data_IF_379737109086
#
_entry.id   IF_379737109086
#
_cell.length_a   1.000
_cell.length_b   1.000
_cell.length_c   1.000
_cell.angle_alpha   90.00
_cell.angle_beta   90.00
_cell.angle_gamma   90.00
#
_symmetry.space_group_name_H-M   'P 1'
#
loop_
_entity.id
_entity.type
_entity.pdbx_description
1 polymer ?
#
# COMPACT_ATOMS: atom_id res chain seq x y z
N UNK A 1 -34.71 49.31 -4.53
CA UNK A 1 -33.08 48.98 -5.32
C UNK A 1 -32.90 47.25 -4.61
N UNK A 2 -32.55 46.60 -6.08
CA UNK A 2 -32.92 44.87 -6.08
C UNK A 2 -31.21 44.74 -5.26
N UNK A 3 -31.56 44.04 -4.06
CA UNK A 3 -30.63 43.13 -3.22
C UNK A 3 -30.02 42.33 -4.52
N UNK A 4 -28.67 42.48 -4.76
CA UNK A 4 -27.77 41.72 -5.19
C UNK A 4 -27.48 39.97 -4.51
N UNK A 5 -28.08 39.37 -4.83
CA UNK A 5 -27.84 37.93 -3.79
C UNK A 5 -26.50 37.82 -4.60
N UNK A 6 -25.27 37.65 -3.45
CA UNK A 6 -23.94 37.24 -3.85
C UNK A 6 -23.93 35.54 -4.25
N UNK A 7 -23.24 35.32 -4.98
CA UNK A 7 -22.95 34.29 -5.34
C UNK A 7 -22.69 32.85 -4.10
N UNK A 8 -23.33 31.82 -3.71
CA UNK A 8 -22.92 31.29 -2.81
C UNK A 8 -21.47 30.27 -3.46
N UNK A 9 -20.82 30.13 -2.35
CA UNK A 9 -19.23 29.99 -2.23
C UNK A 9 -19.92 28.54 -3.03
N UNK A 10 -19.31 28.10 -4.28
CA UNK A 10 -18.90 27.24 -5.42
C UNK A 10 -17.63 26.11 -3.94
N UNK A 11 -17.87 25.25 -3.27
CA UNK A 11 -17.11 24.30 -2.59
C UNK A 11 -16.26 23.64 -3.65
N UNK A 12 -15.36 23.95 -4.04
CA UNK A 12 -14.55 23.43 -4.76
C UNK A 12 -14.43 21.72 -4.48
N UNK A 13 -15.60 21.62 -5.75
CA UNK A 13 -15.90 19.81 -5.38
C UNK A 13 -14.50 18.99 -5.44
N UNK A 14 -13.78 18.54 -4.35
CA UNK A 14 -12.35 17.46 -5.26
C UNK A 14 -12.53 16.80 -5.88
N UNK A 15 -11.57 16.76 -6.99
CA UNK A 15 -11.23 15.27 -7.66
C UNK A 15 -11.98 13.90 -7.45
N UNK A 16 -12.82 13.33 -8.63
CA UNK A 16 -13.43 11.93 -8.01
C UNK A 16 -12.27 11.10 -8.03
N UNK A 17 -11.80 10.17 -7.55
CA UNK A 17 -10.87 9.05 -7.10
C UNK A 17 -11.35 7.66 -7.56
N UNK A 18 -10.66 6.81 -8.28
CA UNK A 18 -10.88 5.26 -8.63
C UNK A 18 -10.04 4.27 -7.94
N UNK A 19 -10.42 3.92 -6.85
CA UNK A 19 -9.69 2.29 -6.21
C UNK A 19 -9.47 1.10 -7.07
N UNK A 20 -8.93 0.95 -7.37
CA UNK A 20 -8.67 -0.74 -8.25
C UNK A 20 -7.99 -1.32 -6.98
N UNK A 21 -8.54 -2.52 -6.73
CA UNK A 21 -8.40 -3.51 -5.62
C UNK A 21 -8.84 -2.59 -4.04
N UNK A 22 -9.79 -1.82 -4.39
CA UNK A 22 -10.04 -1.38 -2.93
C UNK A 22 -10.83 -1.77 -1.56
N UNK A 23 -11.07 -3.41 -1.87
CA UNK A 23 -11.30 -4.18 -1.24
C UNK A 23 -10.31 -4.35 -0.41
N UNK A 24 -9.08 -4.67 -0.39
CA UNK A 24 -7.45 -5.08 -0.07
C UNK A 24 -7.63 -4.66 0.76
N UNK A 25 -6.00 -4.89 1.82
CA UNK A 25 -6.05 -4.36 2.83
C UNK A 25 -5.38 -2.61 2.66
N UNK A 26 -4.42 -2.18 1.76
CA UNK A 26 -3.91 -0.77 1.69
C UNK A 26 -5.21 -0.12 0.72
N UNK A 27 -5.61 -0.78 -0.27
CA UNK A 27 -6.93 -0.42 -1.00
C UNK A 27 -8.25 0.63 -0.22
N UNK A 28 -8.66 -0.91 0.82
CA UNK A 28 -9.87 -0.14 1.68
C UNK A 28 -9.72 1.05 2.92
N UNK A 29 -8.22 0.87 3.03
CA UNK A 29 -7.41 2.01 3.98
C UNK A 29 -7.12 3.27 3.23
N UNK A 30 -7.00 3.25 2.20
CA UNK A 30 -6.43 4.23 1.11
C UNK A 30 -8.22 5.17 1.05
N UNK A 31 -9.20 4.25 0.42
CA UNK A 31 -11.04 4.89 0.09
C UNK A 31 -11.05 5.59 1.57
N UNK A 32 -10.79 4.76 2.81
CA UNK A 32 -11.06 5.42 4.11
C UNK A 32 -10.48 7.17 4.12
N UNK A 33 -9.62 6.95 3.98
CA UNK A 33 -8.42 7.77 3.97
C UNK A 33 -8.80 9.08 2.59
N UNK A 34 -9.07 8.63 1.74
CA UNK A 34 -9.74 9.58 0.82
C UNK A 34 -10.94 10.23 1.01
N UNK A 35 -11.91 9.16 1.65
CA UNK A 35 -13.53 10.02 2.00
C UNK A 35 -13.00 11.01 3.16
N UNK A 36 -12.24 10.48 4.13
CA UNK A 36 -11.99 10.99 5.13
C UNK A 36 -11.13 12.91 5.53
N UNK A 37 -10.39 13.00 3.76
CA UNK A 37 -9.76 14.06 3.19
C UNK A 37 -11.01 14.64 2.30
N UNK A 38 -11.95 14.22 2.07
CA UNK A 38 -13.27 14.65 1.25
C UNK A 38 -13.20 14.59 -0.13
N UNK A 39 -12.40 13.47 -0.46
CA UNK A 39 -12.41 13.11 -2.24
C UNK A 39 -13.76 12.26 -2.26
N UNK A 40 -14.49 12.12 -3.49
CA UNK A 40 -15.52 11.72 -3.96
C UNK A 40 -14.39 9.94 -4.11
N UNK A 41 -15.21 8.86 -3.66
CA UNK A 41 -14.45 7.44 -3.83
C UNK A 41 -14.87 6.80 -4.64
N UNK A 42 -14.89 5.89 -5.92
CA UNK A 42 -15.45 4.76 -6.45
C UNK A 42 -14.15 3.73 -6.53
N UNK A 43 -14.72 2.47 -5.38
CA UNK A 43 -13.93 1.43 -5.62
C UNK A 43 -14.19 0.52 -6.46
N UNK A 44 -12.90 0.06 -7.23
CA UNK A 44 -13.09 -1.07 -8.22
C UNK A 44 -12.77 -2.26 -7.67
N UNK A 45 -13.13 -3.45 -7.91
CA UNK A 45 -12.69 -4.98 -7.51
C UNK A 45 -13.30 -5.73 -8.23
N UNK A 46 -12.64 -6.58 -8.28
CA UNK A 46 -12.75 -8.38 -8.72
C UNK A 46 -14.19 -8.83 -8.35
N UNK A 47 -14.66 -9.80 -8.98
CA UNK A 47 -16.20 -10.26 -8.56
C UNK A 47 -15.84 -11.36 -7.33
N UNK A 48 -16.31 -11.69 -6.20
CA UNK A 48 -16.55 -12.22 -5.17
C UNK A 48 -15.80 -12.27 -4.63
N UNK A 49 -15.39 -10.72 -4.18
CA UNK A 49 -14.39 -10.47 -3.23
C UNK A 49 -15.10 -10.32 -1.75
N UNK A 50 -15.03 -10.72 -0.88
CA UNK A 50 -15.19 -10.16 0.60
C UNK A 50 -15.28 -8.22 0.56
N UNK A 51 -16.49 -7.62 1.22
CA UNK A 51 -16.38 -6.13 1.16
C UNK A 51 -16.44 -5.61 2.62
N UNK A 52 -16.16 -7.47 3.26
CA UNK A 52 -16.07 -6.98 5.04
C UNK A 52 -14.79 -5.70 5.71
N UNK A 53 -13.83 -5.37 4.56
CA UNK A 53 -13.11 -4.60 4.53
C UNK A 53 -13.34 -2.72 5.05
N UNK A 54 -14.54 -2.50 3.79
CA UNK A 54 -15.33 -1.63 3.57
C UNK A 54 -16.11 -1.20 4.05
N UNK A 55 -16.87 -2.45 4.88
CA UNK A 55 -17.99 -2.33 5.24
C UNK A 55 -18.56 -1.08 6.05
N UNK A 56 -17.68 -0.37 6.74
CA UNK A 56 -18.19 0.67 7.30
C UNK A 56 -17.95 1.86 6.16
N UNK A 57 -17.48 1.93 5.43
CA UNK A 57 -17.80 2.77 4.29
C UNK A 57 -18.48 2.96 2.91
N UNK A 58 -19.63 1.83 3.02
CA UNK A 58 -20.54 1.00 1.64
C UNK A 58 -21.62 2.19 1.64
N UNK A 59 -22.19 2.93 2.60
CA UNK A 59 -22.91 4.37 2.54
C UNK A 59 -22.42 5.90 1.85
N UNK A 60 -20.83 5.32 1.61
CA UNK A 60 -20.23 6.69 1.60
C UNK A 60 -18.92 6.66 0.08
N UNK A 61 -19.11 5.46 -0.65
CA UNK A 61 -18.49 5.05 -1.50
C UNK A 61 -19.23 4.10 -2.64
N UNK A 62 -18.81 4.23 -4.23
CA UNK A 62 -19.82 3.22 -4.80
C UNK A 62 -18.75 2.22 -5.16
N UNK A 63 -19.62 1.11 -5.23
CA UNK A 63 -18.58 -0.24 -5.64
C UNK A 63 -18.76 -0.63 -6.78
N UNK A 64 -18.09 -1.02 -7.76
CA UNK A 64 -18.08 -0.97 -9.17
C UNK A 64 -17.62 -2.77 -9.16
N UNK A 65 -17.78 -3.89 -9.68
CA UNK A 65 -16.92 -5.43 -9.60
C UNK A 65 -17.42 -5.50 -11.13
N UNK A 66 -15.92 -5.94 -11.00
CA UNK A 66 -15.67 -6.37 -13.02
C UNK A 66 -14.03 -6.82 -12.63
N UNK A 67 -13.56 -7.12 -14.12
CA UNK A 67 -12.45 -7.56 -14.46
C UNK A 67 -11.35 -6.21 -14.92
N UNK A 68 -10.62 -6.05 -14.30
CA UNK A 68 -9.40 -5.48 -14.85
C UNK A 68 -8.54 -5.60 -16.38
N UNK A 69 -8.95 -6.92 -16.71
CA UNK A 69 -8.46 -7.09 -17.86
C UNK A 69 -9.34 -7.33 -19.13
N UNK A 70 -10.53 -6.52 -18.62
CA UNK A 70 -12.12 -6.12 -19.47
C UNK A 70 -12.07 -5.25 -19.60
N UNK A 71 -11.60 -4.07 -20.88
CA UNK A 71 -12.01 -2.87 -21.10
C UNK A 71 -13.03 -2.58 -20.68
N UNK A 72 -14.63 -2.90 -21.48
CA UNK A 72 -15.84 -2.81 -21.14
C UNK A 72 -16.16 -2.20 -19.43
N UNK A 73 -15.57 -2.85 -18.96
CA UNK A 73 -15.48 -2.76 -17.10
C UNK A 73 -14.98 -1.52 -16.52
N UNK A 74 -13.73 -0.87 -16.80
CA UNK A 74 -12.76 -0.16 -16.62
C UNK A 74 -13.05 1.18 -17.43
N UNK A 75 -13.48 1.27 -18.54
CA UNK A 75 -13.94 2.77 -19.53
C UNK A 75 -14.42 3.59 -19.18
N UNK A 76 -16.10 3.16 -18.57
CA UNK A 76 -16.71 3.98 -18.33
C UNK A 76 -16.40 4.91 -16.57
N UNK A 77 -15.47 4.47 -15.64
CA UNK A 77 -15.00 5.03 -14.71
C UNK A 77 -13.76 5.60 -15.10
N UNK A 78 -12.96 5.42 -15.89
CA UNK A 78 -11.71 6.12 -16.06
C UNK A 78 -12.15 7.37 -16.51
N UNK A 79 -13.44 7.64 -17.64
CA UNK A 79 -13.97 8.98 -17.93
C UNK A 79 -14.08 10.10 -17.01
N UNK A 80 -14.43 9.26 -15.88
CA UNK A 80 -15.30 9.76 -15.30
C UNK A 80 -14.30 10.16 -13.46
N UNK A 81 -13.20 9.61 -12.81
CA UNK A 81 -12.23 9.77 -12.13
C UNK A 81 -10.73 9.81 -12.44
N UNK A 82 -10.56 11.43 -12.40
CA UNK A 82 -9.46 11.88 -13.24
C UNK A 82 -7.91 11.52 -12.46
N UNK A 83 -8.74 10.70 -11.19
CA UNK A 83 -7.11 10.37 -9.75
C UNK A 83 -7.83 8.78 -10.27
N UNK A 84 -6.38 8.13 -10.59
CA UNK A 84 -6.56 6.58 -10.61
C UNK A 84 -5.72 5.91 -9.77
N UNK A 85 -6.06 5.42 -8.57
CA UNK A 85 -5.66 4.42 -7.67
C UNK A 85 -5.39 2.67 -7.97
N UNK A 86 -4.15 2.72 -8.36
CA UNK A 86 -4.02 1.53 -9.17
C UNK A 86 -3.27 0.48 -7.90
N UNK A 87 -4.54 0.03 -6.92
CA UNK A 87 -3.78 -0.84 -5.80
C UNK A 87 -4.05 -2.34 -5.85
N UNK A 88 -4.87 -2.59 -7.18
CA UNK A 88 -4.94 -4.32 -7.43
C UNK A 88 -3.67 -4.69 -7.70
N UNK A 89 -3.37 -5.83 -7.12
CA UNK A 89 -2.18 -6.73 -7.57
C UNK A 89 -3.07 -8.59 -6.98
N UNK A 90 -2.42 -9.29 -7.75
CA UNK A 90 -2.57 -10.90 -7.72
C UNK A 90 -1.68 -11.46 -7.55
N UNK A 91 -0.87 -11.08 -6.75
CA UNK A 91 0.18 -11.55 -6.43
C UNK A 91 1.02 -10.93 -4.97
N UNK A 92 1.90 -11.91 -3.71
CA UNK A 92 2.44 -11.47 -2.71
C UNK A 92 3.92 -11.85 -2.82
N UNK A 93 4.91 -11.12 -2.20
CA UNK A 93 6.15 -11.70 -2.71
C UNK A 93 6.74 -12.83 -2.22
N UNK A 94 5.93 -14.37 -1.04
CA UNK A 94 6.33 -15.42 -1.28
C UNK A 94 5.58 -15.84 -1.83
N UNK A 95 4.82 -15.92 -2.68
CA UNK A 95 4.54 -17.15 -3.32
C UNK A 95 4.43 -16.44 -5.15
N UNK A 96 5.16 -15.31 -5.72
CA UNK A 96 4.91 -14.91 -6.59
C UNK A 96 6.13 -15.50 -7.68
N UNK A 97 6.98 -16.33 -6.70
CA UNK A 97 8.03 -17.30 -7.13
C UNK A 97 7.23 -18.58 -8.12
N UNK A 98 6.27 -18.84 -7.78
CA UNK A 98 5.59 -20.29 -7.93
C UNK A 98 5.22 -20.28 -9.13
N UNK A 99 4.75 -18.85 -9.69
CA UNK A 99 4.22 -18.83 -10.91
C UNK A 99 4.50 -17.14 -11.38
N UNK A 100 5.78 -17.22 -12.17
CA UNK A 100 6.07 -15.58 -12.71
C UNK A 100 5.54 -15.56 -13.93
N UNK A 101 5.12 -16.34 -14.98
CA UNK A 101 4.01 -15.81 -15.70
C UNK A 101 2.55 -15.27 -15.70
N UNK A 102 2.02 -16.29 -14.63
CA UNK A 102 1.11 -15.52 -13.88
C UNK A 102 1.11 -14.01 -13.52
N UNK A 103 2.16 -14.07 -12.86
CA UNK A 103 2.49 -12.79 -11.99
C UNK A 103 2.43 -11.70 -12.94
N UNK A 104 3.46 -11.70 -14.12
CA UNK A 104 3.74 -10.82 -15.42
C UNK A 104 2.35 -10.43 -15.88
N UNK A 105 1.69 -11.52 -16.08
CA UNK A 105 0.05 -11.84 -17.24
C UNK A 105 -1.10 -10.62 -16.31
N UNK A 106 -0.46 -10.91 -15.17
CA UNK A 106 -1.82 -10.46 -13.99
C UNK A 106 -1.52 -8.84 -13.45
N UNK A 107 0.10 -8.81 -13.78
CA UNK A 107 -0.01 -7.90 -12.51
C UNK A 107 0.66 -6.22 -14.11
N UNK A 108 1.76 -6.86 -14.56
CA UNK A 108 2.57 -6.16 -15.25
C UNK A 108 1.55 -5.57 -17.21
N UNK A 109 0.92 -6.59 -17.58
CA UNK A 109 0.46 -6.75 -18.95
C UNK A 109 -1.03 -6.07 -18.41
N UNK A 110 -1.33 -6.00 -17.44
CA UNK A 110 -2.81 -5.97 -17.19
C UNK A 110 -2.96 -4.16 -16.88
N UNK A 111 -1.45 -3.55 -16.18
CA UNK A 111 -0.99 -2.79 -15.87
C UNK A 111 -0.92 -1.48 -17.03
N UNK A 112 -0.76 -2.49 -18.01
CA UNK A 112 0.02 -1.59 -19.50
C UNK A 112 -1.87 -1.49 -20.29
N UNK A 113 -2.57 -2.49 -20.29
CA UNK A 113 -3.66 -2.07 -20.95
C UNK A 113 -4.28 -1.10 -19.79
N UNK A 114 -4.29 -1.02 -18.45
CA UNK A 114 -4.99 0.27 -17.95
C UNK A 114 -4.20 1.61 -18.20
N UNK A 115 -2.59 1.73 -18.47
CA UNK A 115 -2.00 3.30 -18.63
C UNK A 115 -2.55 3.31 -19.96
N UNK A 116 -2.79 1.99 -21.21
CA UNK A 116 -3.35 2.78 -22.05
C UNK A 116 -4.92 3.42 -22.09
N UNK A 117 -5.58 2.60 -21.40
CA UNK A 117 -6.76 3.28 -21.44
C UNK A 117 -7.01 4.46 -20.56
N UNK A 118 -5.92 5.10 -19.61
CA UNK A 118 -5.76 5.91 -18.67
C UNK A 118 -5.64 7.27 -19.45
N UNK A 119 -4.30 6.73 -20.89
CA UNK A 119 -3.86 7.90 -21.67
C UNK A 119 -5.11 8.68 -22.90
N UNK A 120 -5.82 7.11 -23.07
CA UNK A 120 -7.29 7.29 -23.87
C UNK A 120 -8.43 8.07 -23.46
N UNK A 121 -8.87 7.93 -22.38
CA UNK A 121 -9.60 8.63 -21.05
C UNK A 121 -9.18 10.19 -20.56
N UNK A 122 -7.63 10.35 -21.01
CA UNK A 122 -7.43 11.50 -19.96
C UNK A 122 -7.53 11.33 -18.29
N UNK A 123 -7.28 10.30 -17.97
CA UNK A 123 -6.93 10.29 -16.78
C UNK A 123 -5.33 11.43 -16.42
N UNK A 124 -5.90 12.34 -14.97
CA UNK A 124 -4.95 13.31 -14.82
C UNK A 124 -3.83 12.74 -13.91
N UNK A 125 -3.84 12.05 -13.27
CA UNK A 125 -2.87 11.04 -12.03
C UNK A 125 -2.94 10.03 -11.59
N UNK A 126 -2.15 9.00 -11.99
CA UNK A 126 -1.89 7.45 -11.40
C UNK A 126 -1.06 7.38 -10.21
N UNK A 127 -2.06 6.94 -9.48
CA UNK A 127 -0.97 6.96 -8.05
C UNK A 127 -0.77 5.45 -7.79
N UNK A 128 0.45 4.68 -7.50
CA UNK A 128 0.73 3.48 -7.57
C UNK A 128 1.64 3.07 -6.41
N UNK A 129 0.98 1.98 -5.57
CA UNK A 129 1.57 1.72 -4.57
C UNK A 129 2.71 0.38 -5.04
N UNK A 130 4.10 0.90 -4.83
CA UNK A 130 5.12 -0.16 -5.04
C UNK A 130 5.79 -0.73 -3.58
N UNK A 131 6.85 -1.58 -3.83
CA UNK A 131 7.70 -2.26 -2.49
C UNK A 131 9.02 -1.72 -2.28
N UNK A 132 9.13 -1.11 -1.54
CA UNK A 132 10.62 -0.59 -0.92
C UNK A 132 11.22 -1.89 -0.33
N UNK A 133 10.44 -2.82 0.59
CA UNK A 133 10.88 -4.03 0.60
C UNK A 133 11.48 -5.05 -0.45
N UNK A 134 11.24 -5.01 -1.53
CA UNK A 134 11.24 -5.49 -2.73
C UNK A 134 11.97 -5.47 -3.71
N UNK A 135 11.86 -4.06 -4.19
CA UNK A 135 12.47 -3.27 -5.48
C UNK A 135 14.18 -3.08 -5.23
N UNK A 136 14.25 -3.04 -4.15
CA UNK A 136 15.92 -2.83 -3.87
C UNK A 136 16.76 -3.78 -4.05
N UNK A 137 16.16 -4.68 -3.24
CA UNK A 137 17.11 -6.25 -3.16
C UNK A 137 17.48 -6.43 -2.07
N UNK A 138 18.82 -7.11 -1.83
CA UNK A 138 19.51 -7.51 -0.58
C UNK A 138 20.18 -5.76 -0.31
N UNK A 139 20.44 -5.83 1.03
CA UNK A 139 21.33 -4.50 1.58
C UNK A 139 22.14 -4.72 3.00
N UNK A 140 23.23 -4.00 2.98
CA UNK A 140 23.95 -3.98 3.59
C UNK A 140 23.53 -3.12 4.31
N UNK A 141 22.58 -3.06 5.51
CA UNK A 141 22.54 -2.51 6.81
C UNK A 141 22.36 -1.05 6.79
N UNK A 142 22.10 -0.49 5.40
CA UNK A 142 21.70 1.21 5.15
C UNK A 142 20.42 1.25 4.65
N UNK A 143 20.13 2.61 4.87
CA UNK A 143 18.76 2.77 5.04
C UNK A 143 18.52 2.61 3.41
N UNK A 144 17.47 2.73 3.01
CA UNK A 144 17.35 2.81 1.56
C UNK A 144 16.83 3.77 0.99
N UNK A 145 17.71 4.42 -0.02
CA UNK A 145 17.16 5.89 -0.89
C UNK A 145 16.38 5.22 -1.84
N UNK A 146 15.80 6.33 -2.49
CA UNK A 146 14.68 6.11 -3.91
C UNK A 146 16.08 6.42 -4.93
N UNK A 147 17.34 6.77 -4.66
CA UNK A 147 18.24 6.95 -5.96
C UNK A 147 19.06 5.81 -5.40
N UNK A 148 18.91 4.13 -4.83
CA UNK A 148 20.00 3.05 -4.82
C UNK A 148 19.29 2.62 -5.78
N UNK A 149 19.74 1.50 -6.29
CA UNK A 149 19.93 1.06 -7.26
C UNK A 149 19.05 -0.43 -6.62
N UNK A 150 18.19 -0.74 -7.85
CA UNK A 150 17.37 -1.72 -7.81
C UNK A 150 17.46 -3.35 -8.19
N UNK A 151 17.44 -3.94 -7.50
CA UNK A 151 17.69 -5.35 -7.32
C UNK A 151 16.99 -6.30 -6.87
N UNK A 152 15.40 -6.41 -7.79
CA UNK A 152 14.63 -7.06 -6.92
C UNK A 152 15.01 -8.47 -7.13
N UNK A 153 15.00 -9.54 -6.17
CA UNK A 153 15.35 -10.89 -6.08
C UNK A 153 13.80 -11.80 -6.06
N UNK A 154 13.06 -11.03 -6.24
CA UNK A 154 11.48 -11.80 -6.66
C UNK A 154 10.74 -11.49 -7.77
N UNK A 155 10.05 -12.56 -8.25
CA UNK A 155 8.97 -11.86 -9.08
C UNK A 155 8.14 -11.11 -8.75
N UNK A 156 7.73 -10.39 -7.51
CA UNK A 156 6.52 -9.76 -7.39
C UNK A 156 7.53 -7.72 -6.97
N UNK A 157 9.02 -8.33 -6.82
CA UNK A 157 9.35 -7.45 -6.40
C UNK A 157 9.83 -6.19 -8.42
N UNK A 158 10.29 -7.69 -9.16
CA UNK A 158 10.50 -7.33 -10.76
C UNK A 158 9.21 -6.88 -11.09
N UNK A 159 8.18 -7.39 -11.10
CA UNK A 159 6.86 -6.75 -11.58
C UNK A 159 6.37 -5.37 -11.10
N UNK A 160 6.85 -5.00 -9.40
CA UNK A 160 6.62 -3.61 -8.99
C UNK A 160 7.02 -2.97 -10.45
N UNK A 161 8.74 -2.97 -9.76
CA UNK A 161 9.89 -2.46 -10.67
C UNK A 161 9.77 -1.91 -11.88
N UNK A 162 8.98 -2.94 -12.73
CA UNK A 162 8.71 -3.04 -14.27
C UNK A 162 7.37 -1.81 -14.64
N UNK A 163 6.54 -1.96 -13.40
CA UNK A 163 5.30 -0.63 -13.37
C UNK A 163 5.69 0.24 -12.91
N UNK A 164 7.09 0.57 -12.41
CA UNK A 164 7.58 2.32 -12.01
C UNK A 164 8.35 2.05 -13.34
N UNK A 165 8.76 1.46 -14.21
CA UNK A 165 9.48 2.24 -14.93
C UNK A 165 8.62 2.46 -16.69
N UNK A 166 7.17 0.94 -16.27
CA UNK A 166 6.46 2.15 -17.72
C UNK A 166 5.61 2.99 -16.99
N UNK A 167 5.35 3.02 -15.68
CA UNK A 167 4.72 4.65 -15.51
C UNK A 167 6.07 5.92 -15.95
N UNK A 168 6.71 5.65 -15.44
CA UNK A 168 7.72 6.85 -16.28
C UNK A 168 7.64 7.24 -18.11
N UNK A 169 7.77 5.62 -18.52
CA UNK A 169 7.72 5.98 -19.79
C UNK A 169 6.50 6.30 -20.53
N UNK A 170 5.37 6.38 -19.47
CA UNK A 170 3.89 6.76 -20.22
C UNK A 170 3.96 8.31 -19.89
N UNK A 171 4.48 8.83 -19.02
CA UNK A 171 4.59 10.23 -18.31
C UNK A 171 5.37 10.60 -19.77
N UNK A 172 6.69 10.37 -19.65
CA UNK A 172 7.36 10.48 -21.24
C UNK A 172 7.11 10.75 -22.48
N UNK A 173 6.07 9.87 -23.08
CA UNK A 173 5.53 10.05 -24.26
C UNK A 173 4.31 10.56 -24.30
N UNK A 174 3.35 10.38 -22.90
CA UNK A 174 1.84 11.25 -23.09
C UNK A 174 1.73 11.90 -21.94
N UNK A 175 2.43 12.28 -21.24
CA UNK A 175 2.46 13.58 -19.74
C UNK A 175 1.27 12.86 -19.05
N UNK A 176 0.96 11.71 -18.96
CA UNK A 176 0.29 10.88 -18.11
C UNK A 176 0.78 11.17 -16.76
N UNK A 177 0.47 11.90 -15.99
CA UNK A 177 1.17 12.25 -14.69
C UNK A 177 1.01 10.52 -13.36
N UNK A 178 1.96 11.03 -12.68
CA UNK A 178 2.09 10.11 -11.83
C UNK A 178 2.92 10.34 -10.63
N UNK A 179 2.90 8.92 -9.41
CA UNK A 179 2.97 9.03 -8.25
C UNK A 179 3.06 7.64 -7.84
N UNK A 180 4.91 7.52 -7.95
CA UNK A 180 5.03 5.76 -7.13
C UNK A 180 5.50 5.74 -5.57
N UNK A 181 4.75 4.93 -4.78
CA UNK A 181 5.03 4.91 -3.30
C UNK A 181 5.47 3.78 -2.99
N UNK A 182 7.06 3.65 -3.03
CA UNK A 182 7.28 2.46 -1.96
C UNK A 182 7.59 2.34 -0.42
N UNK A 183 6.70 1.23 -0.27
CA UNK A 183 6.06 0.92 1.23
C UNK A 183 7.10 0.09 1.62
N UNK A 184 7.55 0.30 2.99
CA UNK A 184 8.15 -0.50 3.71
C UNK A 184 7.38 -1.34 4.25
N UNK A 185 6.97 -2.19 5.52
CA UNK A 185 6.44 -3.01 6.08
C UNK A 185 4.64 -2.48 6.25
N UNK A 186 3.72 -2.01 5.80
CA UNK A 186 2.58 -1.26 6.65
C UNK A 186 2.14 -2.84 7.45
N UNK A 187 1.52 -2.35 8.67
CA UNK A 187 0.68 -2.95 9.47
C UNK A 187 -0.45 -2.11 9.71
N UNK A 188 -1.56 -2.77 9.94
CA UNK A 188 -2.77 -2.21 10.69
C UNK A 188 -4.19 -3.17 10.16
N UNK A 189 -5.21 -2.51 10.30
CA UNK A 189 -6.86 -3.18 10.93
C UNK A 189 -6.96 -3.40 9.26
N UNK A 190 -7.23 -4.85 8.75
CA UNK A 190 -8.10 -5.25 7.64
C UNK A 190 -7.11 -5.66 6.76
N UNK A 191 -5.71 -6.01 7.58
CA UNK A 191 -4.68 -7.01 7.43
C UNK A 191 -5.09 -8.21 7.26
N UNK A 192 -5.15 -8.99 6.01
CA UNK A 192 -5.66 -10.55 6.26
C UNK A 192 -4.34 -11.37 7.41
N UNK A 193 -4.57 -11.71 8.77
CA UNK A 193 -3.96 -12.84 9.31
C UNK A 193 -3.95 -13.75 9.00
N UNK A 194 -2.74 -14.62 8.80
CA UNK A 194 -1.93 -15.73 8.06
C UNK A 194 -0.60 -16.11 7.55
N UNK A 195 -1.34 -15.62 5.69
CA UNK A 195 0.03 -15.66 5.09
C UNK A 195 0.48 -14.29 5.10
N UNK A 196 -0.23 -13.34 5.86
CA UNK A 196 0.72 -11.91 5.41
C UNK A 196 0.89 -10.40 6.82
N UNK A 197 1.64 -10.64 6.84
CA UNK A 197 1.87 -9.79 8.08
C UNK A 197 2.38 -10.33 9.02
N UNK A 198 3.22 -10.06 9.29
CA UNK A 198 3.92 -10.81 10.83
C UNK A 198 3.51 -10.59 12.14
N UNK A 199 3.01 -9.03 12.41
CA UNK A 199 2.29 -8.50 12.88
C UNK A 199 1.22 -9.03 13.77
N UNK A 200 0.27 -9.13 12.57
CA UNK A 200 -1.00 -9.65 12.58
C UNK A 200 -1.34 -10.86 12.84
N UNK A 201 -0.46 -11.82 11.78
CA UNK A 201 -0.62 -12.71 12.41
C UNK A 201 -0.01 -13.44 13.59
N UNK A 202 0.47 -12.60 14.23
CA UNK A 202 1.07 -13.03 15.77
C UNK A 202 0.12 -12.66 16.70
N UNK A 203 -0.55 -11.36 16.46
CA UNK A 203 -1.48 -11.22 17.30
C UNK A 203 -2.89 -11.91 17.14
N UNK A 204 -2.94 -12.31 15.97
CA UNK A 204 -3.93 -13.46 15.62
C UNK A 204 -3.73 -14.62 16.96
N UNK A 205 -2.72 -15.97 16.31
CA UNK A 205 -2.31 -16.41 16.84
C UNK A 205 -2.30 -16.61 18.43
N UNK A 206 -1.66 -15.48 19.13
CA UNK A 206 -1.84 -15.61 20.40
C UNK A 206 -2.92 -15.01 21.05
N UNK A 207 -4.28 -14.51 20.10
CA UNK A 207 -5.20 -14.12 20.86
C UNK A 207 -6.08 -15.62 19.99
N UNK A 208 -5.71 -16.70 19.32
CA UNK A 208 -6.40 -17.98 19.36
C UNK A 208 -5.41 -19.28 20.07
N UNK A 209 -4.26 -18.62 21.21
CA UNK A 209 -4.07 -19.54 22.25
C UNK A 209 -2.78 -19.91 21.32
N UNK A 210 -2.44 -19.73 20.09
CA UNK A 210 -1.78 -21.03 19.21
C UNK A 210 0.08 -20.06 19.85
N UNK A 211 0.83 -21.25 19.35
CA UNK A 211 2.49 -20.54 19.65
C UNK A 211 2.67 -19.48 18.25
N UNK A 212 3.46 -18.63 18.14
CA UNK A 212 3.68 -17.87 17.43
C UNK A 212 5.21 -18.55 16.92
N UNK A 213 5.57 -18.82 15.65
CA UNK A 213 6.66 -19.30 15.13
C UNK A 213 7.71 -18.02 14.23
N UNK A 214 8.81 -18.23 15.11
CA UNK A 214 9.51 -17.22 14.40
C UNK A 214 10.93 -17.94 13.55
N UNK A 215 11.36 -18.25 11.95
CA UNK A 215 12.24 -18.20 11.54
C UNK A 215 13.60 -17.51 11.83
N UNK A 216 14.73 -18.92 11.84
CA UNK A 216 16.06 -18.18 12.20
C UNK A 216 16.20 -18.18 13.66
N UNK A 217 17.35 -16.99 13.75
CA UNK A 217 17.15 -16.78 15.33
C UNK A 217 16.56 -15.07 15.96
N UNK A 218 15.75 -14.74 15.26
CA UNK A 218 15.01 -13.75 14.86
C UNK A 218 15.99 -12.31 14.71
N UNK A 219 16.98 -12.27 13.76
CA UNK A 219 17.61 -11.21 13.81
C UNK A 219 17.42 -10.34 12.13
N UNK A 220 16.21 -11.03 12.05
CA UNK A 220 16.02 -10.49 10.02
C UNK A 220 14.99 -9.07 10.68
N UNK A 221 15.13 -7.92 10.14
CA UNK A 221 15.15 -6.53 10.60
C UNK A 221 14.66 -5.86 9.30
N UNK A 222 13.22 -5.31 9.48
CA UNK A 222 12.47 -4.82 8.89
C UNK A 222 11.84 -3.10 9.72
N UNK A 223 11.46 -2.39 8.55
CA UNK A 223 10.84 -0.88 9.06
C UNK A 223 9.46 -1.25 8.78
N UNK A 224 8.56 -1.17 10.27
CA UNK A 224 6.87 -1.71 10.20
C UNK A 224 6.33 -0.33 10.88
N UNK A 225 5.80 0.22 9.64
CA UNK A 225 4.85 1.47 9.31
C UNK A 225 3.27 1.24 9.56
N UNK A 226 2.72 1.62 10.46
CA UNK A 226 1.42 1.89 10.80
C UNK A 226 0.10 2.25 9.21
N UNK A 227 -0.49 1.93 9.34
CA UNK A 227 -1.34 1.75 8.12
C UNK A 227 -1.90 3.18 7.43
N UNK A 228 -2.25 3.76 8.85
CA UNK A 228 -2.72 5.49 8.40
C UNK A 228 -1.86 5.87 8.13
N UNK A 229 -0.51 6.04 8.65
CA UNK A 229 0.87 7.10 8.43
C UNK A 229 0.95 7.11 6.99
N UNK A 230 0.55 5.74 6.60
CA UNK A 230 1.53 5.40 4.96
C UNK A 230 -0.01 5.63 4.06
N UNK A 231 -1.06 5.45 4.36
CA UNK A 231 -2.07 6.30 3.51
C UNK A 231 -1.90 8.04 3.92
N UNK A 232 -1.46 8.70 4.70
CA UNK A 232 -1.06 9.82 5.19
C UNK A 232 -0.24 10.52 4.14
N UNK A 233 0.75 9.64 3.79
CA UNK A 233 1.65 10.21 2.74
C UNK A 233 1.22 10.21 1.70
N UNK A 234 0.59 9.14 1.20
CA UNK A 234 -0.02 9.14 -0.17
C UNK A 234 -1.25 10.37 -0.30
N UNK A 235 -1.86 10.63 0.90
CA UNK A 235 -2.89 12.12 0.27
C UNK A 235 -2.22 12.86 0.26
N UNK A 236 -1.02 13.38 1.04
CA UNK A 236 -0.17 14.45 1.28
C UNK A 236 0.06 14.39 -0.26
N UNK A 237 0.75 13.42 -1.05
CA UNK A 237 1.27 13.24 -2.12
C UNK A 237 0.64 13.80 -3.36
N UNK A 238 -1.21 13.86 -3.21
CA UNK A 238 -1.79 14.13 -4.26
C UNK A 238 -1.57 15.33 -4.82
N UNK A 239 -1.41 16.57 -3.95
CA UNK A 239 -1.21 18.34 -4.57
C UNK A 239 0.31 18.04 -4.74
N UNK A 240 0.92 17.11 -4.70
CA UNK A 240 2.66 17.47 -5.37
C UNK A 240 2.48 18.09 -6.80
N UNK A 241 3.31 18.93 -6.91
CA UNK A 241 3.72 19.34 -8.49
C UNK A 241 5.53 19.04 -8.35
N UNK A 242 6.94 18.56 -7.64
CA UNK A 242 7.76 18.90 -7.83
C UNK A 242 8.09 17.66 -8.56
N UNK A 243 9.72 17.62 -8.82
CA UNK A 243 10.16 17.13 -9.60
C UNK A 243 10.49 15.44 -9.41
N UNK A 244 9.71 14.96 -8.21
CA UNK A 244 10.22 13.44 -7.97
C UNK A 244 8.63 12.75 -8.54
N UNK A 245 9.02 11.54 -8.59
CA UNK A 245 8.13 11.00 -9.14
C UNK A 245 7.64 9.24 -7.64
N UNK A 246 9.06 9.38 -6.96
CA UNK A 246 9.56 8.09 -6.41
C UNK A 246 9.18 8.66 -4.77
N UNK A 247 8.60 7.98 -3.84
CA UNK A 247 8.71 8.34 -2.68
C UNK A 247 9.11 6.79 -1.81
N UNK A 248 10.07 7.04 -1.17
CA UNK A 248 9.91 5.70 0.09
C UNK A 248 8.86 6.16 1.06
N UNK A 249 8.14 4.80 1.46
CA UNK A 249 7.83 5.67 2.27
C UNK A 249 7.47 4.43 3.74
N UNK A 250 7.73 5.07 4.89
CA UNK A 250 8.31 3.98 6.05
C UNK A 250 8.86 4.64 7.50
N UNK A 251 9.03 4.35 8.49
CA UNK A 251 9.81 4.78 9.70
C UNK A 251 11.01 5.44 9.52
N UNK A 252 11.92 4.22 8.83
CA UNK A 252 13.22 4.64 8.78
C UNK A 252 13.94 4.23 10.06
N UNK A 253 13.08 3.23 11.09
CA UNK A 253 13.55 2.92 11.93
C UNK A 253 13.82 1.28 11.92
N UNK A 254 14.32 0.92 12.11
CA UNK A 254 14.80 -0.71 12.11
C UNK A 254 14.74 -1.42 13.38
N UNK A 255 13.99 -2.68 13.12
CA UNK A 255 13.34 -3.72 13.96
C UNK A 255 13.39 -4.98 13.78
N UNK A 256 14.13 -5.57 14.54
CA UNK A 256 14.12 -7.25 14.57
C UNK A 256 13.21 -7.52 14.90
N UNK A 257 13.11 -8.87 14.22
CA UNK A 257 11.54 -9.72 14.72
C UNK A 257 11.43 -10.31 16.21
N UNK A 258 12.76 -10.34 16.69
CA UNK A 258 12.42 -10.72 18.44
C UNK A 258 12.16 -9.43 19.14
N UNK A 259 12.61 -8.33 18.73
CA UNK A 259 12.24 -6.36 19.34
C UNK A 259 10.86 -6.66 19.16
N UNK A 260 10.10 -6.77 17.76
CA UNK A 260 8.66 -6.81 17.71
C UNK A 260 8.41 -7.86 18.90
N UNK A 261 8.32 -9.18 19.06
CA UNK A 261 8.35 -10.08 20.01
C UNK A 261 7.97 -9.48 20.90
N UNK A 262 8.86 -9.43 21.70
CA UNK A 262 8.99 -8.22 22.61
C UNK A 262 8.00 -7.24 23.31
N UNK A 263 7.93 -6.32 22.02
CA UNK A 263 6.74 -5.27 21.84
C UNK A 263 5.44 -5.83 22.24
N UNK A 264 5.44 -6.84 21.37
CA UNK A 264 3.68 -7.40 21.34
C UNK A 264 3.71 -8.18 22.72
N UNK A 265 5.04 -8.72 23.30
CA UNK A 265 4.52 -9.32 24.68
C UNK A 265 4.22 -8.25 25.83
N UNK A 266 4.90 -6.93 25.60
CA UNK A 266 4.71 -5.34 26.25
C UNK A 266 3.14 -4.98 26.38
N UNK A 267 2.90 -4.73 25.40
CA UNK A 267 1.63 -4.29 24.59
C UNK A 267 0.38 -4.63 24.89
N UNK A 268 0.56 -6.52 24.78
CA UNK A 268 -0.74 -7.25 25.04
C UNK A 268 -0.90 -7.70 26.38
N UNK A 269 0.34 -7.74 26.79
CA UNK A 269 0.64 -8.07 28.84
C UNK A 269 0.34 -9.80 28.20
N UNK A 270 0.05 -10.37 27.30
CA UNK A 270 -0.01 -11.95 27.20
C UNK A 270 1.29 -12.73 27.51
N UNK A 271 1.01 -13.80 28.20
CA UNK A 271 2.27 -14.95 27.66
C UNK A 271 1.80 -15.80 26.52
N UNK A 272 2.41 -16.25 25.91
CA UNK A 272 2.54 -16.98 24.50
C UNK A 272 3.65 -17.65 24.26
N UNK A 273 3.28 -18.67 23.71
CA UNK A 273 4.68 -20.01 23.05
C UNK A 273 5.41 -19.46 22.03
N UNK A 274 6.97 -19.38 21.63
CA UNK A 274 7.41 -19.36 20.78
C UNK A 274 8.04 -20.25 20.48
N UNK A 275 7.79 -20.77 19.10
CA UNK A 275 8.53 -21.54 18.51
C UNK A 275 9.64 -21.29 17.17
N UNK A 276 10.78 -21.67 17.58
CA UNK A 276 11.61 -21.65 16.93
C UNK A 276 11.93 -22.30 15.83
N UNK A 277 11.96 -22.03 14.29
CA UNK A 277 12.27 -22.87 13.16
C UNK A 277 13.74 -22.83 12.23
N UNK A 278 13.96 -23.38 11.39
CA UNK A 278 14.87 -23.20 10.38
C UNK A 278 15.06 -22.00 9.55
N UNK A 279 16.53 -21.42 9.55
CA UNK A 279 16.32 -20.38 8.53
C UNK A 279 15.72 -20.49 7.39
N UNK A 280 14.95 -19.62 6.53
CA UNK A 280 14.89 -19.17 5.63
C UNK A 280 15.97 -18.42 4.29
N UNK A 281 16.31 -19.54 3.50
CA UNK A 281 17.08 -18.39 2.42
C UNK A 281 16.93 -17.87 1.13
N UNK A 282 15.56 -17.49 2.14
CA UNK A 282 14.87 -16.19 0.74
C UNK A 282 14.88 -14.61 1.48
N UNK A 283 14.58 -14.72 2.79
CA UNK A 283 14.00 -13.55 3.21
C UNK A 283 15.45 -12.84 3.29
N UNK A 284 15.30 -11.41 2.73
CA UNK A 284 16.25 -10.64 3.09
C UNK A 284 16.63 -9.90 4.32
N UNK A 285 17.64 -10.05 5.29
CA UNK A 285 17.79 -9.63 6.03
C UNK A 285 17.46 -8.47 6.61
N UNK A 286 17.80 -7.69 6.18
CA UNK A 286 18.14 -6.06 6.50
C UNK A 286 17.26 -5.71 5.80
N UNK A 287 16.10 -4.65 5.96
CA UNK A 287 15.50 -3.85 4.77
C UNK A 287 14.37 -2.57 5.79
N UNK A 288 15.18 -1.39 5.65
CA UNK A 288 14.36 0.14 6.17
C UNK A 288 14.78 0.80 4.93
N UNK A 289 14.04 2.12 4.99
CA UNK A 289 13.79 2.96 3.64
C UNK A 289 14.35 4.84 4.62
N UNK A 290 14.97 5.11 3.54
CA UNK A 290 15.02 6.52 4.14
C UNK A 290 14.07 6.91 3.33
N UNK A 291 13.67 7.81 4.34
CA UNK A 291 12.29 8.54 4.37
C UNK A 291 12.44 10.31 4.21
N UNK A 292 13.88 10.58 3.96
CA UNK A 292 14.06 12.56 4.10
C UNK A 292 13.29 12.97 3.00
N UNK A 293 13.68 12.07 1.49
CA UNK A 293 12.58 12.81 0.46
C UNK A 293 11.24 13.25 0.72
N UNK A 294 10.20 12.33 1.55
CA UNK A 294 8.97 12.14 1.56
C UNK A 294 8.85 13.38 2.80
N UNK A 295 9.83 13.55 4.11
CA UNK A 295 9.94 14.35 4.61
C UNK A 295 9.70 16.04 4.29
N UNK A 296 10.88 16.27 3.09
CA UNK A 296 11.25 17.42 2.76
C UNK A 296 10.04 17.93 1.77
N UNK A 297 10.14 17.08 0.23
CA UNK A 297 8.85 16.75 -0.47
C UNK A 297 7.39 16.77 -0.31
N UNK A 298 7.03 16.15 0.56
CA UNK A 298 5.50 15.86 0.79
C UNK A 298 5.23 16.65 2.15
N UNK A 299 6.08 16.93 3.33
CA UNK A 299 5.99 17.55 4.63
C UNK A 299 5.33 16.61 5.51
N UNK A 300 5.73 15.18 5.17
CA UNK A 300 5.14 13.80 5.59
C UNK A 300 6.18 13.47 6.94
N UNK A 301 5.56 13.14 7.92
CA UNK A 301 5.96 12.11 8.88
C UNK A 301 5.58 11.14 9.48
N UNK A 302 6.17 9.67 9.79
CA UNK A 302 5.23 8.86 10.38
C UNK A 302 5.21 9.66 12.00
N UNK A 303 3.90 9.73 12.72
CA UNK A 303 3.58 9.42 13.61
C UNK A 303 3.02 8.45 15.10
N UNK A 304 2.76 7.21 14.30
CA UNK A 304 2.54 6.22 15.00
C UNK A 304 3.83 5.49 15.67
N UNK A 305 3.92 5.63 17.05
CA UNK A 305 4.91 4.40 17.29
C UNK A 305 4.62 3.00 16.73
N UNK A 306 5.82 2.08 17.02
CA UNK A 306 5.03 0.41 16.88
C UNK A 306 4.27 0.39 17.63
N UNK A 307 4.37 0.32 19.37
CA UNK A 307 4.21 -0.39 20.47
C UNK A 307 2.56 0.16 20.71
N UNK A 308 2.06 1.79 19.95
CA UNK A 308 0.65 2.12 19.83
C UNK A 308 -0.55 1.83 18.63
N UNK A 309 0.79 1.72 17.69
CA UNK A 309 -0.02 0.92 16.49
C UNK A 309 -0.33 -0.70 16.72
N UNK A 310 0.51 -1.64 17.35
CA UNK A 310 -0.16 -2.89 18.11
C UNK A 310 -1.12 -2.96 18.78
N UNK A 311 -0.82 -1.71 20.00
CA UNK A 311 -1.78 -1.60 20.86
C UNK A 311 -3.72 -1.42 19.96
N UNK A 312 -3.65 -0.51 19.14
CA UNK A 312 -4.56 -0.79 18.09
C UNK A 312 -4.96 -1.41 17.34
N UNK A 313 -4.02 -2.45 16.98
CA UNK A 313 -4.49 -3.53 16.36
C UNK A 313 -4.69 -4.62 16.96
N UNK A 314 -4.81 -4.52 18.02
CA UNK A 314 -4.62 -5.72 19.35
C UNK A 314 -6.39 -5.29 19.74
N UNK A 315 -6.52 -4.24 19.92
CA UNK A 315 -7.50 -3.94 20.34
C UNK A 315 -8.52 -4.01 19.15
N UNK A 316 -8.70 -4.26 18.39
CA UNK A 316 -9.08 -3.97 17.20
C UNK A 316 -9.48 -5.64 16.90
N UNK A 317 -8.62 -6.56 17.46
CA UNK A 317 -8.82 -8.15 16.99
C UNK A 317 -9.89 -8.57 17.89
N UNK A 318 -9.87 -8.17 19.55
CA UNK A 318 -10.78 -8.42 20.51
C UNK A 318 -12.07 -8.20 20.50
N UNK A 319 -12.44 -7.44 19.49
CA UNK A 319 -13.53 -6.96 19.53
C UNK A 319 -13.96 -7.24 18.21
#
# INVERSE_FOLDING_TARGET
>A
MPTTLHPKHIENIKPACLVLGGAGFLGSSMAAGLLKAGYPVTIFDRPQITFKNIGNLLPSVRIVEGDLNNEEDIRPLLKNHPLLFHFASSTLPAPSNANPIYDVQNNVVSTLRLLNLAVKYKVKKVIFPSSGGTVYGPSPEIARKETDPTDPISSYGITKLSIEKYLELYYRLYSLDYLVFRFSNPYGKHQRGGNQGIISTFLKLINEGLPISVWGNGTITRDYIYITDAINAVIKGLDYQGPYRIFNIGTGIDTTIMHLVDTIRTVTGKSFQMQQLPDRNCDVPWSVLDIKRAQQELNWEPVTELSAGIKILSDALIN
#
